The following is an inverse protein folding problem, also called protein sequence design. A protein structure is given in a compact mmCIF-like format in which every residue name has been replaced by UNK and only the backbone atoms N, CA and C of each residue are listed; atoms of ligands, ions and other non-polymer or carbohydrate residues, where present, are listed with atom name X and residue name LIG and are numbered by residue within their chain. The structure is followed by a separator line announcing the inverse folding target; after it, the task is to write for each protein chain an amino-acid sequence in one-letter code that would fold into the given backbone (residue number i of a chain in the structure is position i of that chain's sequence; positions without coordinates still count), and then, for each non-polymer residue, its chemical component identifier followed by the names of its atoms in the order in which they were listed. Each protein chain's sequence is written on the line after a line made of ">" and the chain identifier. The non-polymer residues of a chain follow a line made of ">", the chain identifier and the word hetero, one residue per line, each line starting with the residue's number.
data_IF_939430784735
#
_entry.id   IF_939430784735
#
_cell.length_a   1.000
_cell.length_b   1.000
_cell.length_c   1.000
_cell.angle_alpha   90.00
_cell.angle_beta   90.00
_cell.angle_gamma   90.00
#
_symmetry.space_group_name_H-M   'P 1'
#
loop_
_entity.id
_entity.type
_entity.pdbx_description
1 polymer ?
#
# COMPACT_ATOMS: atom_id res chain seq x y z
N UNK A 1 0.40 17.50 -18.35
CA UNK A 1 0.65 18.74 -17.14
C UNK A 1 1.70 17.72 -16.10
N UNK A 2 2.74 18.43 -16.05
CA UNK A 2 4.09 18.07 -14.56
C UNK A 2 3.20 17.19 -13.74
N UNK A 3 3.55 16.24 -12.84
CA UNK A 3 3.58 15.76 -12.02
C UNK A 3 3.73 16.64 -10.69
N UNK A 4 2.48 16.92 -10.01
CA UNK A 4 2.58 17.07 -8.96
C UNK A 4 3.12 16.92 -7.91
N UNK A 5 3.55 15.52 -7.85
CA UNK A 5 3.80 15.19 -6.57
C UNK A 5 5.79 15.20 -6.63
N UNK A 6 6.36 14.86 -8.24
CA UNK A 6 7.90 14.83 -8.29
C UNK A 6 8.10 16.01 -9.29
N UNK A 7 7.26 16.64 -9.84
CA UNK A 7 7.88 17.80 -10.90
C UNK A 7 8.49 17.17 -11.53
N UNK A 8 8.81 15.90 -12.15
CA UNK A 8 9.61 15.88 -13.25
C UNK A 8 9.05 14.85 -14.17
N UNK A 9 8.05 15.17 -14.65
CA UNK A 9 7.70 13.65 -15.70
C UNK A 9 6.28 14.49 -15.90
N UNK A 10 5.68 14.08 -17.07
CA UNK A 10 4.40 14.17 -17.49
C UNK A 10 3.51 13.51 -16.36
N UNK A 11 2.65 13.66 -15.97
CA UNK A 11 1.66 13.28 -15.45
C UNK A 11 0.63 12.09 -15.56
N UNK A 12 0.50 11.29 -15.73
CA UNK A 12 -0.05 10.35 -16.05
C UNK A 12 0.05 8.87 -14.94
N UNK A 13 -1.60 8.36 -15.07
CA UNK A 13 -1.81 6.92 -14.14
C UNK A 13 -0.58 6.05 -13.80
N UNK A 14 0.36 5.89 -15.25
CA UNK A 14 1.35 4.88 -14.90
C UNK A 14 2.84 5.52 -14.37
N UNK A 15 2.77 6.56 -14.35
CA UNK A 15 3.99 7.22 -13.89
C UNK A 15 3.12 7.48 -12.29
N UNK A 16 2.36 8.31 -12.20
CA UNK A 16 1.89 8.22 -10.34
C UNK A 16 1.80 7.22 -9.97
N UNK A 17 1.68 5.99 -10.17
CA UNK A 17 1.59 4.71 -9.24
C UNK A 17 2.43 4.26 -9.73
N UNK A 18 3.65 3.88 -10.64
CA UNK A 18 4.63 3.05 -10.96
C UNK A 18 5.76 3.56 -11.21
N UNK A 19 6.10 4.77 -11.58
CA UNK A 19 7.66 5.55 -12.35
C UNK A 19 7.76 6.75 -11.44
N UNK A 20 6.69 7.17 -10.40
CA UNK A 20 7.12 8.64 -9.66
C UNK A 20 7.76 8.19 -8.23
N UNK A 21 8.81 9.10 -8.38
CA UNK A 21 9.68 8.98 -7.32
C UNK A 21 9.04 8.73 -5.48
N UNK A 22 8.50 9.80 -6.11
CA UNK A 22 7.15 9.69 -4.26
C UNK A 22 6.73 8.20 -3.97
N UNK A 23 5.76 7.64 -5.09
CA UNK A 23 5.36 6.50 -5.15
C UNK A 23 6.21 5.28 -4.92
N UNK A 24 7.65 5.29 -6.07
CA UNK A 24 8.22 4.08 -5.45
C UNK A 24 9.39 4.28 -4.26
N UNK A 25 9.56 5.35 -3.39
CA UNK A 25 9.66 5.62 -2.27
C UNK A 25 8.51 5.18 -1.05
N UNK A 26 7.46 5.36 -1.20
CA UNK A 26 6.49 5.02 -0.67
C UNK A 26 6.19 3.11 -0.83
N UNK A 27 6.37 2.76 -1.69
CA UNK A 27 6.91 1.15 -2.08
C UNK A 27 8.00 0.83 -1.32
N UNK A 28 9.08 1.66 -1.34
CA UNK A 28 10.21 1.05 -0.79
C UNK A 28 10.32 1.15 0.96
N UNK A 29 9.87 2.14 1.33
CA UNK A 29 9.16 2.12 2.58
C UNK A 29 8.15 0.84 3.38
N UNK A 30 6.95 0.55 2.76
CA UNK A 30 6.28 -0.04 2.72
C UNK A 30 6.81 -1.75 2.46
N UNK A 31 7.86 -2.22 1.90
CA UNK A 31 8.43 -3.23 1.48
C UNK A 31 9.19 -3.72 2.87
N UNK A 32 9.95 -2.69 3.29
CA UNK A 32 11.08 -2.66 4.10
C UNK A 32 10.21 -3.21 5.52
N UNK A 33 9.05 -2.19 5.81
CA UNK A 33 8.01 -2.25 7.00
C UNK A 33 7.59 -3.46 6.86
N UNK A 34 6.86 -3.84 5.98
CA UNK A 34 6.35 -5.39 6.06
C UNK A 34 7.08 -6.76 6.05
N UNK A 35 8.47 -6.77 5.31
CA UNK A 35 9.08 -7.08 4.91
C UNK A 35 8.90 -8.20 3.79
N UNK A 36 8.55 -8.00 3.01
CA UNK A 36 7.57 -8.57 1.42
C UNK A 36 8.00 -7.55 0.42
N UNK A 37 8.51 -8.14 -0.90
CA UNK A 37 8.36 -7.84 -1.87
C UNK A 37 6.91 -7.56 -2.65
N UNK A 38 6.66 -6.60 -3.21
CA UNK A 38 5.20 -6.15 -3.86
C UNK A 38 5.25 -5.92 -5.32
N UNK A 39 5.16 -6.96 -5.80
CA UNK A 39 5.49 -7.29 -7.67
C UNK A 39 3.92 -6.26 -7.39
N UNK A 40 3.86 -5.31 -7.46
CA UNK A 40 2.31 -4.26 -7.93
C UNK A 40 1.82 -4.80 -9.28
N UNK A 41 2.98 -5.31 -10.15
CA UNK A 41 1.67 -6.01 -11.22
C UNK A 41 1.23 -7.57 -11.06
N UNK A 42 2.01 -8.47 -10.24
CA UNK A 42 1.91 -9.75 -10.46
C UNK A 42 1.16 -10.07 -9.19
N UNK A 43 0.73 -9.14 -8.64
CA UNK A 43 -0.11 -9.26 -7.56
C UNK A 43 -1.49 -9.76 -7.81
N UNK A 44 -1.97 -9.11 -9.02
CA UNK A 44 -3.21 -8.67 -9.37
C UNK A 44 -3.93 -10.24 -10.03
N UNK A 45 -2.64 -10.72 -10.19
CA UNK A 45 -2.88 -11.95 -11.45
C UNK A 45 -2.79 -13.38 -10.54
N UNK A 46 -2.65 -13.22 -9.02
CA UNK A 46 -2.87 -14.78 -8.21
C UNK A 46 -3.95 -14.80 -7.29
N UNK A 47 -5.06 -13.32 -6.98
CA UNK A 47 -5.89 -13.35 -6.15
C UNK A 47 -7.06 -14.22 -6.53
N UNK A 48 -6.90 -15.55 -7.35
CA UNK A 48 -8.12 -15.56 -7.87
C UNK A 48 -7.96 -17.65 -7.25
N UNK A 49 -7.35 -18.21 -6.58
CA UNK A 49 -6.79 -19.07 -6.21
C UNK A 49 -7.13 -19.31 -4.86
N UNK A 50 -7.35 -18.80 -3.49
CA UNK A 50 -7.37 -19.21 -2.41
C UNK A 50 -9.00 -19.62 -1.73
N UNK A 51 -8.72 -20.27 -0.79
CA UNK A 51 -9.43 -21.14 0.27
C UNK A 51 -10.92 -19.76 0.46
N UNK A 52 -11.61 -19.47 0.24
CA UNK A 52 -13.03 -19.16 0.81
C UNK A 52 -13.05 -18.87 2.81
N UNK A 53 -13.01 -17.73 2.86
CA UNK A 53 -13.30 -17.91 4.58
C UNK A 53 -12.32 -17.36 5.72
N UNK A 54 -10.85 -17.84 4.66
CA UNK A 54 -9.83 -17.49 5.48
C UNK A 54 -8.83 -16.09 5.05
N UNK A 55 -8.70 -15.41 5.87
CA UNK A 55 -7.46 -14.15 5.73
C UNK A 55 -5.94 -14.43 5.62
N UNK A 56 -5.30 -13.86 4.58
CA UNK A 56 -4.04 -14.62 3.87
C UNK A 56 -3.24 -13.67 3.90
N UNK A 57 -1.80 -13.47 4.01
CA UNK A 57 -0.56 -13.08 3.57
C UNK A 57 -1.43 -11.86 2.32
N UNK A 58 -1.83 -12.96 1.10
CA UNK A 58 -2.06 -11.81 0.40
C UNK A 58 -3.22 -10.74 0.37
N UNK A 59 -4.32 -11.60 1.10
CA UNK A 59 -5.58 -10.56 1.04
C UNK A 59 -4.91 -9.20 1.58
N UNK A 60 -3.98 -9.04 2.79
CA UNK A 60 -3.60 -7.98 3.90
C UNK A 60 -2.78 -7.44 2.50
N UNK A 61 -1.20 -7.72 1.77
CA UNK A 61 -0.62 -7.28 0.58
C UNK A 61 -1.56 -6.75 0.16
N UNK A 62 -2.58 -7.19 -0.49
CA UNK A 62 -3.77 -6.66 -1.34
C UNK A 62 -4.52 -5.38 -0.99
N UNK A 63 -5.03 -5.16 0.32
CA UNK A 63 -5.46 -4.10 1.26
C UNK A 63 -4.74 -3.17 1.29
N UNK A 64 -3.56 -3.47 1.62
CA UNK A 64 -1.74 -2.18 1.65
C UNK A 64 -2.03 -1.70 0.72
N UNK A 65 -1.86 -2.94 -0.44
CA UNK A 65 -1.24 -2.25 -1.95
C UNK A 65 -2.88 -1.14 -2.70
N UNK A 66 -3.77 -1.61 -1.86
CA UNK A 66 -5.15 -0.90 -2.98
C UNK A 66 -5.07 0.38 -2.24
N UNK A 67 -4.45 0.25 -0.46
CA UNK A 67 -4.56 1.59 0.13
C UNK A 67 -3.60 1.97 0.21
N UNK A 68 -2.40 1.75 -0.02
CA UNK A 68 -1.55 2.73 -0.95
C UNK A 68 -1.95 3.93 -1.95
N UNK A 69 -2.34 3.01 -2.87
CA UNK A 69 -2.53 3.81 -4.68
C UNK A 69 -3.57 5.03 -4.19
N UNK A 70 -4.42 4.40 -3.07
CA UNK A 70 -5.48 5.36 -2.65
C UNK A 70 -4.83 6.36 -1.92
N UNK A 71 -3.80 6.18 -0.73
CA UNK A 71 -3.53 7.23 -0.52
C UNK A 71 -2.27 8.33 -1.24
N UNK A 72 -1.44 7.89 -2.20
CA UNK A 72 -0.72 8.37 -3.48
C UNK A 72 -2.11 9.02 -4.15
N UNK A 73 -2.92 8.58 -4.37
CA UNK A 73 -4.27 9.58 -4.98
C UNK A 73 -3.90 10.47 -4.48
N UNK A 74 -4.36 10.26 -3.17
CA UNK A 74 -5.27 11.28 -2.13
C UNK A 74 -4.03 12.76 -1.91
N UNK A 75 -2.46 11.89 -1.72
CA UNK A 75 -1.34 13.40 -1.30
C UNK A 75 -1.34 14.49 -2.79
N UNK A 76 -1.70 13.23 -4.14
CA UNK A 76 -1.18 14.25 -5.07
C UNK A 76 -2.47 15.08 -5.52
N UNK A 77 -3.73 14.88 -5.12
CA UNK A 77 -4.73 16.10 -4.78
C UNK A 77 -4.41 16.61 -3.49
N UNK A 78 -4.11 16.73 -2.54
CA UNK A 78 -3.43 17.66 -1.24
C UNK A 78 -2.32 18.54 -1.92
N UNK A 79 -1.39 18.26 -3.01
CA UNK A 79 -0.53 19.10 -3.70
C UNK A 79 -1.12 19.78 -4.63
N UNK A 80 -1.74 19.17 -5.47
CA UNK A 80 -2.35 20.24 -6.44
C UNK A 80 -3.36 20.99 -5.80
N UNK A 81 -4.40 21.12 -4.67
CA UNK A 81 -5.18 21.73 -4.33
C UNK A 81 -4.81 22.77 -3.35
N UNK A 82 -4.43 22.38 -2.15
CA UNK A 82 -3.45 22.72 -0.63
C UNK A 82 -1.90 23.24 -0.91
N UNK A 83 -1.49 22.92 -1.43
CA UNK A 83 -0.01 22.74 -2.29
C UNK A 83 0.85 22.15 -0.62
N UNK A 84 0.57 21.17 -0.44
CA UNK A 84 0.87 20.67 0.75
C UNK A 84 1.47 18.73 0.25
N UNK A 85 2.32 18.49 0.90
CA UNK A 85 2.73 16.65 0.39
C UNK A 85 3.34 16.16 1.86
N UNK A 86 2.38 14.92 1.80
CA UNK A 86 2.81 14.28 2.84
C UNK A 86 4.17 13.17 2.53
N UNK A 87 5.46 13.13 3.74
CA UNK A 87 6.14 12.39 4.11
C UNK A 87 6.23 10.70 3.45
N UNK A 88 6.73 10.25 2.38
CA UNK A 88 6.22 9.02 2.25
C UNK A 88 6.26 7.80 3.25
N UNK A 89 7.23 8.55 4.23
CA UNK A 89 7.49 7.77 5.77
C UNK A 89 6.23 7.57 6.71
N UNK A 90 5.76 8.72 6.42
CA UNK A 90 4.24 9.01 7.47
C UNK A 90 3.21 8.68 6.79
N UNK A 91 3.11 8.71 5.71
CA UNK A 91 1.87 8.12 4.75
C UNK A 91 1.77 6.67 4.93
N UNK A 92 3.21 5.70 4.81
CA UNK A 92 2.81 4.40 4.87
C UNK A 92 2.81 3.92 6.86
N UNK A 93 3.35 4.57 7.38
CA UNK A 93 2.73 4.31 8.62
C UNK A 93 1.58 4.61 9.17
N UNK A 94 1.01 4.98 8.47
CA UNK A 94 -0.37 5.67 8.70
C UNK A 94 -1.24 4.56 8.01
N UNK A 95 -1.10 4.24 6.97
CA UNK A 95 -1.52 3.02 6.21
C UNK A 95 -1.76 2.10 6.99
N UNK A 96 -0.27 1.65 6.95
CA UNK A 96 -0.31 -0.10 7.91
C UNK A 96 -1.16 0.07 9.34
N UNK A 97 -1.12 1.43 10.01
CA UNK A 97 -1.73 1.67 11.38
C UNK A 97 -3.49 1.43 10.79
N UNK A 98 -3.83 2.09 9.80
CA UNK A 98 -5.09 2.03 9.65
C UNK A 98 -5.48 0.81 9.10
N UNK A 99 -5.09 0.21 8.40
CA UNK A 99 -5.35 -1.10 7.63
C UNK A 99 -5.49 -2.32 9.07
N UNK A 100 -4.41 -1.78 10.66
CA UNK A 100 -4.17 -3.11 11.18
C UNK A 100 -5.54 -2.63 11.66
N UNK A 101 -5.87 -1.63 12.60
CA UNK A 101 -7.37 -1.19 12.65
C UNK A 101 -8.57 -1.69 12.49
N UNK A 102 -8.56 -1.80 10.86
CA UNK A 102 -9.90 -2.42 9.99
C UNK A 102 -9.57 -4.29 10.25
N UNK A 103 -8.29 -4.18 10.47
CA UNK A 103 -8.43 -6.08 10.58
C UNK A 103 -9.36 -6.69 11.59
N UNK A 104 -10.57 -6.96 12.01
CA UNK A 104 -11.15 -7.37 13.12
C UNK A 104 -10.06 -8.92 13.84
N UNK A 105 -10.05 -8.90 14.87
CA UNK A 105 -9.54 -9.84 16.09
C UNK A 105 -10.10 -11.47 16.21
N UNK A 106 -11.10 -11.55 14.90
CA UNK A 106 -11.83 -12.53 14.55
C UNK A 106 -11.14 -13.40 13.54
N UNK A 107 -10.71 -12.48 11.94
CA UNK A 107 -10.31 -12.11 11.15
C UNK A 107 -8.85 -12.58 11.33
N UNK A 108 -8.16 -12.41 12.14
CA UNK A 108 -7.15 -12.71 12.76
C UNK A 108 -6.38 -13.70 12.95
N UNK A 109 -7.93 -14.17 14.17
CA UNK A 109 -7.79 -15.47 14.63
C UNK A 109 -7.79 -16.85 13.66
N UNK A 110 -8.66 -16.31 12.88
CA UNK A 110 -9.05 -17.33 11.82
C UNK A 110 -7.56 -17.62 10.91
N UNK A 111 -6.57 -16.97 10.83
CA UNK A 111 -5.20 -16.99 10.23
C UNK A 111 -4.73 -18.14 10.65
N UNK A 112 -3.66 -18.53 9.73
CA UNK A 112 -2.78 -19.26 9.47
C UNK A 112 -1.47 -18.97 10.84
N UNK A 113 -1.28 -19.42 11.93
CA UNK A 113 -0.14 -19.12 12.67
C UNK A 113 0.85 -18.02 12.29
N UNK A 114 1.46 -18.33 11.13
CA UNK A 114 2.42 -17.92 10.68
C UNK A 114 2.47 -16.62 10.04
N UNK A 115 1.29 -16.32 9.74
CA UNK A 115 0.58 -15.17 8.84
C UNK A 115 0.14 -14.17 10.49
N UNK A 116 -0.92 -14.92 11.07
CA UNK A 116 -0.97 -13.86 12.31
C UNK A 116 0.34 -12.98 12.88
N UNK A 117 1.25 -14.43 13.34
CA UNK A 117 3.03 -13.39 14.18
C UNK A 117 3.27 -12.37 13.49
N UNK A 118 3.13 -12.80 12.01
CA UNK A 118 3.68 -11.84 10.96
C UNK A 118 2.81 -10.49 11.19
N UNK A 119 1.76 -10.39 11.26
CA UNK A 119 1.11 -9.26 11.25
C UNK A 119 1.03 -8.62 12.55
N UNK A 120 1.01 -9.28 14.11
CA UNK A 120 0.98 -8.27 15.13
C UNK A 120 2.71 -8.18 15.34
N UNK A 121 3.43 -8.20 14.38
CA UNK A 121 4.74 -8.30 14.39
C UNK A 121 4.99 -6.92 13.36
N UNK A 122 4.35 -6.28 12.71
CA UNK A 122 4.38 -5.18 11.99
C UNK A 122 3.86 -3.83 12.67
#
# INVERSE_FOLDING_TARGET
>A
TTCYLCGAAEETHFHLFFECVYSSRCIQVLENLIGVKLPVLQVWQTWTRERAGLLTKKHICGAVLVGLIYSVWEVRNMCRFDLSVVRPEYLVKNLVHTIQSSIKVRDINGCNRKVKEWFLNL
#
